data_IF_575233361806
#
_entry.id   IF_575233361806
#
_cell.length_a   1.000
_cell.length_b   1.000
_cell.length_c   1.000
_cell.angle_alpha   90.00
_cell.angle_beta   90.00
_cell.angle_gamma   90.00
#
_symmetry.space_group_name_H-M   'P 1'
#
loop_
_entity.id
_entity.type
_entity.pdbx_description
1 polymer ?
#
# COMPACT_ATOMS: atom_id res chain seq x y z
N UNK A 1 0.90 -26.96 -15.91
CA UNK A 1 0.03 -26.68 -14.70
C UNK A 1 -0.32 -25.32 -14.32
N UNK A 2 -1.40 -24.34 -14.26
CA UNK A 2 -1.38 -23.21 -13.89
C UNK A 2 -1.87 -23.17 -12.89
N UNK A 3 -1.10 -22.09 -11.88
CA UNK A 3 -1.59 -22.38 -10.42
C UNK A 3 -3.09 -21.90 -10.40
N UNK A 4 -3.69 -22.18 -9.63
CA UNK A 4 -4.84 -22.23 -8.77
C UNK A 4 -5.33 -20.03 -8.60
N UNK A 5 -6.30 -20.32 -9.75
CA UNK A 5 -6.40 -18.42 -9.93
C UNK A 5 -6.47 -17.98 -8.93
N UNK A 6 -5.65 -17.01 -8.76
CA UNK A 6 -5.67 -15.94 -7.54
C UNK A 6 -6.74 -15.13 -8.02
N UNK A 7 -7.90 -15.20 -7.07
CA UNK A 7 -8.67 -13.90 -6.95
C UNK A 7 -8.68 -13.31 -6.34
N UNK A 8 -8.34 -11.97 -7.02
CA UNK A 8 -7.57 -10.27 -6.18
C UNK A 8 -8.94 -9.61 -6.43
N UNK A 9 -8.77 -9.15 -5.21
CA UNK A 9 -10.15 -7.68 -5.27
C UNK A 9 -9.45 -6.54 -5.00
N UNK A 10 -9.48 -5.75 -5.82
CA UNK A 10 -9.08 -4.29 -5.93
C UNK A 10 -9.39 -3.44 -4.38
N UNK A 11 -10.48 -3.57 -4.57
CA UNK A 11 -11.12 -2.65 -3.10
C UNK A 11 -10.62 -3.41 -1.89
N UNK A 12 -10.37 -4.38 -1.92
CA UNK A 12 -9.23 -5.14 -0.57
C UNK A 12 -7.82 -4.73 -0.53
N UNK A 13 -7.73 -4.76 -2.16
CA UNK A 13 -5.67 -3.90 -1.44
C UNK A 13 -6.01 -2.73 -1.13
N UNK A 14 -7.24 -1.61 -1.87
CA UNK A 14 -6.82 -0.34 -1.14
C UNK A 14 -7.19 -0.09 -0.09
N UNK A 15 -8.50 -0.62 0.54
CA UNK A 15 -8.28 -1.06 2.29
C UNK A 15 -7.37 -1.22 3.00
N UNK A 16 -6.23 -2.40 2.24
CA UNK A 16 -5.28 -2.93 3.23
C UNK A 16 -3.96 -1.70 2.72
N UNK A 17 -4.06 -0.88 1.42
CA UNK A 17 -3.27 0.48 1.46
C UNK A 17 -3.27 1.19 2.18
N UNK A 18 -4.79 1.51 2.98
CA UNK A 18 -5.37 2.32 4.13
C UNK A 18 -4.96 1.93 5.28
N UNK A 19 -4.79 0.83 5.46
CA UNK A 19 -4.19 0.47 6.69
C UNK A 19 -3.19 0.45 7.14
N UNK A 20 -2.04 0.34 6.16
CA UNK A 20 -1.12 0.19 5.82
C UNK A 20 -0.26 1.89 5.97
N UNK A 21 -0.98 2.90 5.26
CA UNK A 21 -0.94 4.33 5.35
C UNK A 21 -1.43 4.53 7.52
N UNK A 22 -2.53 4.15 7.64
CA UNK A 22 -2.77 4.19 9.11
C UNK A 22 -1.36 3.76 10.15
N UNK A 23 -0.82 2.19 9.91
CA UNK A 23 0.17 2.03 10.55
C UNK A 23 1.55 2.87 10.40
N UNK A 24 1.67 3.23 9.15
CA UNK A 24 2.62 4.13 8.89
C UNK A 24 2.98 5.81 10.20
N UNK A 25 1.49 6.47 9.50
CA UNK A 25 1.40 7.61 10.20
C UNK A 25 1.67 7.09 11.97
N UNK A 26 1.41 6.48 12.77
CA UNK A 26 1.59 5.66 13.91
C UNK A 26 3.54 5.95 14.15
N UNK A 27 3.71 5.27 12.86
CA UNK A 27 5.31 4.98 12.87
C UNK A 27 6.48 6.05 13.03
N UNK A 28 5.72 7.27 12.06
CA UNK A 28 6.04 8.28 11.39
C UNK A 28 6.35 9.32 12.97
N UNK A 29 4.73 8.78 13.62
CA UNK A 29 4.90 9.91 15.15
C UNK A 29 5.96 9.15 16.05
N UNK A 30 5.99 7.94 16.03
CA UNK A 30 6.76 7.58 16.78
C UNK A 30 8.47 8.10 16.77
N UNK A 31 8.75 7.97 15.52
CA UNK A 31 10.04 8.55 14.74
C UNK A 31 10.33 9.85 15.48
N UNK A 32 9.20 10.71 14.94
CA UNK A 32 9.58 11.82 15.50
C UNK A 32 9.75 12.70 17.17
N UNK A 33 8.36 11.54 17.88
CA UNK A 33 9.08 11.74 19.27
C UNK A 33 10.06 10.67 19.77
N UNK A 34 10.28 10.11 18.99
CA UNK A 34 12.26 9.52 19.15
C UNK A 34 13.02 10.61 18.96
N UNK A 35 13.00 11.47 17.92
CA UNK A 35 13.92 12.42 17.37
C UNK A 35 13.70 13.70 18.71
N UNK A 36 12.90 14.06 18.87
CA UNK A 36 13.02 15.24 19.92
C UNK A 36 13.60 14.75 20.96
N UNK A 37 12.76 13.20 21.60
CA UNK A 37 13.69 12.59 22.58
C UNK A 37 15.06 12.84 22.73
N UNK A 38 15.55 12.60 21.70
CA UNK A 38 17.23 12.11 21.03
C UNK A 38 17.74 14.01 21.28
N UNK A 39 16.73 14.80 21.21
CA UNK A 39 17.31 15.99 21.08
C UNK A 39 17.71 17.00 22.55
N UNK A 40 16.74 16.62 23.29
CA UNK A 40 16.46 17.23 24.55
C UNK A 40 18.03 16.53 25.63
N UNK A 41 18.92 17.29 26.01
CA UNK A 41 19.67 17.14 26.87
C UNK A 41 20.04 17.11 28.05
N UNK A 42 18.09 17.72 28.60
CA UNK A 42 17.73 18.09 29.90
C UNK A 42 16.66 17.08 29.86
N UNK A 43 15.67 16.53 28.69
CA UNK A 43 15.39 15.11 29.44
C UNK A 43 16.08 14.47 30.54
N UNK A 44 17.06 14.30 31.00
CA UNK A 44 17.88 13.55 31.89
C UNK A 44 17.83 14.44 33.40
N UNK A 45 17.28 13.96 34.17
CA UNK A 45 18.16 14.47 35.61
C UNK A 45 19.53 14.33 36.18
N UNK A 46 19.60 15.51 37.19
CA UNK A 46 21.07 16.20 37.11
C UNK A 46 21.77 14.45 36.99
N UNK A 47 21.37 13.67 37.80
CA UNK A 47 22.78 12.51 38.53
C UNK A 47 22.85 11.87 37.31
N UNK A 48 21.48 11.86 35.83
CA UNK A 48 21.82 11.05 35.06
C UNK A 48 23.16 12.10 33.67
N UNK A 49 23.28 13.24 34.05
CA UNK A 49 23.86 14.37 33.25
C UNK A 49 25.51 13.75 34.06
N UNK A 50 25.48 13.81 35.11
CA UNK A 50 26.32 13.93 36.13
C UNK A 50 27.18 12.27 35.75
N UNK A 51 26.40 11.28 35.62
CA UNK A 51 27.35 10.21 34.77
C UNK A 51 27.33 9.95 33.42
N UNK A 52 27.29 10.88 32.77
CA UNK A 52 27.48 10.91 31.45
C UNK A 52 26.57 10.33 30.61
N UNK A 53 25.34 9.94 31.07
CA UNK A 53 24.29 9.33 29.95
C UNK A 53 23.65 9.58 28.64
N UNK A 54 23.42 11.00 29.07
CA UNK A 54 23.17 12.21 27.38
C UNK A 54 23.93 11.30 26.44
N UNK A 55 25.47 11.97 25.99
CA UNK A 55 26.58 11.41 25.61
C UNK A 55 26.61 10.02 25.06
N UNK A 56 26.40 8.84 25.88
CA UNK A 56 26.34 7.31 25.60
C UNK A 56 25.06 6.77 25.09
N UNK A 57 24.10 7.84 25.11
CA UNK A 57 22.82 7.30 24.98
C UNK A 57 22.29 7.99 23.29
N UNK A 58 23.07 9.26 23.22
CA UNK A 58 22.76 9.77 21.90
C UNK A 58 23.03 8.70 20.63
N UNK A 59 24.17 8.17 20.70
CA UNK A 59 24.42 7.19 19.15
C UNK A 59 23.28 6.29 19.00
N UNK A 60 22.87 5.70 20.31
CA UNK A 60 21.63 4.58 20.16
C UNK A 60 20.45 5.07 19.48
N UNK A 61 19.98 5.97 20.70
CA UNK A 61 18.92 6.78 19.86
C UNK A 61 18.59 7.11 18.58
N UNK A 62 19.75 8.19 17.87
CA UNK A 62 19.95 8.81 16.46
C UNK A 62 19.70 7.12 15.61
N UNK A 63 20.40 6.21 15.72
CA UNK A 63 20.30 4.73 15.28
C UNK A 63 18.82 4.37 15.06
N UNK A 64 17.88 3.86 16.60
CA UNK A 64 16.73 3.68 16.93
C UNK A 64 15.99 4.47 15.81
N UNK A 65 15.98 5.84 15.82
CA UNK A 65 14.89 6.77 15.50
C UNK A 65 15.38 6.72 13.77
N UNK A 66 16.85 7.00 13.35
CA UNK A 66 16.75 6.54 12.00
C UNK A 66 16.32 5.23 11.24
N UNK A 67 16.09 4.26 11.98
CA UNK A 67 15.39 2.79 12.17
C UNK A 67 13.51 2.90 11.74
N UNK A 68 13.44 3.57 12.57
CA UNK A 68 12.12 3.58 12.92
C UNK A 68 11.38 4.64 11.50
N UNK A 69 12.12 5.62 11.50
CA UNK A 69 12.04 6.38 10.28
C UNK A 69 11.86 5.50 8.61
N UNK A 70 13.07 4.82 8.17
CA UNK A 70 13.09 3.82 7.13
C UNK A 70 12.12 2.96 7.54
N UNK A 71 11.39 2.66 8.21
CA UNK A 71 10.35 1.89 8.55
C UNK A 71 9.15 2.47 7.74
N UNK A 72 8.82 3.77 8.39
CA UNK A 72 7.57 4.61 7.69
C UNK A 72 8.36 5.12 6.52
N UNK A 73 8.94 4.85 5.97
CA UNK A 73 9.45 4.79 4.29
C UNK A 73 8.94 3.78 3.60
N UNK A 74 9.35 2.58 4.10
CA UNK A 74 9.50 1.33 3.45
C UNK A 74 7.37 0.81 3.34
N UNK A 75 6.58 1.27 4.35
CA UNK A 75 5.53 1.34 4.72
C UNK A 75 4.81 2.17 3.71
N UNK A 76 5.34 3.35 3.62
CA UNK A 76 4.54 4.97 2.55
C UNK A 76 4.81 3.49 1.41
N UNK A 77 6.32 2.97 0.94
CA UNK A 77 6.44 2.41 -0.47
C UNK A 77 5.58 0.85 -0.74
N UNK A 78 4.97 0.33 0.44
CA UNK A 78 4.42 -0.91 0.25
C UNK A 78 2.62 -0.71 0.02
N UNK A 79 2.32 0.79 0.64
CA UNK A 79 0.85 1.34 0.22
C UNK A 79 1.09 1.74 -1.16
N UNK A 80 1.96 2.37 -1.34
CA UNK A 80 2.11 2.80 -3.10
C UNK A 80 1.72 1.48 -4.45
N UNK A 81 2.43 0.22 -4.02
CA UNK A 81 3.00 -0.70 -4.58
C UNK A 81 1.36 -1.47 -4.56
N UNK A 82 0.26 -1.09 -3.36
CA UNK A 82 -0.81 -1.79 -3.30
C UNK A 82 -2.03 -1.05 -4.14
N UNK A 83 -1.23 0.32 -4.08
CA UNK A 83 -2.77 1.26 -4.57
C UNK A 83 -2.50 0.95 -6.33
N UNK A 84 -1.21 0.70 -6.51
CA UNK A 84 -0.39 0.42 -8.09
C UNK A 84 -0.94 -1.08 -8.62
N UNK A 85 -1.02 -1.84 -7.56
CA UNK A 85 -1.75 -3.40 -7.91
C UNK A 85 -3.29 -3.28 -8.13
N UNK A 86 -4.07 -2.35 -7.56
CA UNK A 86 -5.54 -2.19 -7.50
C UNK A 86 -5.71 -1.71 -8.50
N UNK A 87 -5.15 -0.50 -9.39
CA UNK A 87 -5.39 0.60 -10.07
C UNK A 87 -5.06 -0.91 -11.56
N UNK A 88 -3.94 -1.67 -11.55
CA UNK A 88 -3.68 -2.33 -12.49
C UNK A 88 -5.21 -3.55 -12.77
N UNK A 89 -5.27 -3.91 -11.47
CA UNK A 89 -6.62 -4.60 -11.92
C UNK A 89 -7.39 -4.07 -12.27
N UNK A 90 -8.14 -3.14 -11.75
CA UNK A 90 -9.27 -2.43 -12.67
C UNK A 90 -9.04 -2.30 -14.15
N UNK A 91 -8.05 -1.70 -14.07
CA UNK A 91 -7.49 -1.44 -16.13
C UNK A 91 -7.46 -3.13 -16.71
N UNK A 92 -7.37 -3.75 -15.90
CA UNK A 92 -7.01 -5.14 -16.78
C UNK A 92 -8.62 -5.87 -17.27
N UNK A 93 -9.65 -5.37 -15.87
CA UNK A 93 -11.06 -5.54 -15.72
C UNK A 93 -11.91 -4.76 -16.93
N UNK A 94 -11.41 -3.83 -17.07
CA UNK A 94 -11.93 -2.62 -18.18
C UNK A 94 -11.56 -2.72 -19.59
N UNK A 95 -10.08 -3.34 -19.58
CA UNK A 95 -9.94 -3.85 -21.07
C UNK A 95 -10.62 -4.93 -20.92
N UNK A 96 -10.66 -6.13 -20.58
CA UNK A 96 -11.92 -7.21 -20.89
C UNK A 96 -13.18 -7.06 -20.86
N UNK A 97 -13.91 -6.26 -20.22
CA UNK A 97 -15.04 -5.76 -20.09
C UNK A 97 -15.38 -4.81 -21.91
N UNK A 98 -14.22 -4.45 -21.98
CA UNK A 98 -14.69 -3.34 -23.39
C UNK A 98 -14.41 -4.55 -24.54
N UNK A 99 -13.76 -5.99 -24.63
CA UNK A 99 -13.08 -6.47 -25.43
C UNK A 99 -14.71 -7.55 -25.67
N UNK A 100 -15.22 -8.15 -24.22
CA UNK A 100 -16.40 -8.86 -24.28
C UNK A 100 -17.79 -8.02 -25.20
N UNK A 101 -17.72 -6.77 -24.45
CA UNK A 101 -19.03 -6.16 -25.02
C UNK A 101 -18.77 -6.36 -26.53
N UNK A 102 -17.58 -5.74 -27.23
CA UNK A 102 -17.33 -5.73 -28.78
C UNK A 102 -17.31 -7.20 -29.50
N UNK A 103 -17.62 -8.40 -28.91
CA UNK A 103 -17.96 -9.55 -28.94
C UNK A 103 -19.65 -10.37 -28.89
N UNK A 104 -19.99 -9.28 -27.70
CA UNK A 104 -21.29 -9.54 -27.75
C UNK A 104 -21.67 -8.84 -29.11
N UNK A 105 -21.69 -7.69 -29.17
CA UNK A 105 -22.10 -6.49 -30.35
C UNK A 105 -21.76 -7.70 -31.99
N UNK A 106 -21.00 -7.96 -31.92
CA UNK A 106 -20.18 -8.84 -33.00
C UNK A 106 -21.54 -9.67 -33.16
N UNK A 107 -21.47 -10.87 -32.43
CA UNK A 107 -22.51 -12.17 -32.41
C UNK A 107 -23.91 -11.49 -31.84
N UNK A 108 -24.50 -10.58 -31.73
CA UNK A 108 -25.28 -9.95 -31.94
C UNK A 108 -26.29 -9.83 -33.12
N UNK A 109 -25.32 -8.46 -33.79
CA UNK A 109 -25.20 -8.37 -35.48
C UNK A 109 -24.92 -9.91 -36.24
N UNK A 110 -24.51 -10.95 -36.29
CA UNK A 110 -24.34 -12.25 -37.40
C UNK A 110 -25.63 -12.71 -37.07
N UNK A 111 -26.25 -12.91 -35.25
CA UNK A 111 -27.93 -13.48 -34.98
C UNK A 111 -28.77 -12.83 -35.78
N UNK A 112 -28.66 -11.64 -36.12
CA UNK A 112 -29.85 -10.69 -36.92
C UNK A 112 -29.47 -10.94 -37.93
N UNK A 113 -28.49 -11.45 -39.02
CA UNK A 113 -28.85 -12.16 -40.54
C UNK A 113 -28.46 -13.51 -40.45
N UNK A 114 -28.78 -14.27 -39.77
CA UNK A 114 -29.61 -15.57 -39.83
C UNK A 114 -30.89 -15.54 -40.44
N UNK A 115 -31.31 -16.07 -41.31
CA UNK A 115 -32.57 -16.51 -41.81
C UNK A 115 -33.15 -17.52 -41.01
N UNK A 116 -34.75 -17.15 -40.08
CA UNK A 116 -35.55 -17.91 -39.50
C UNK A 116 -35.99 -19.21 -40.32
N UNK A 117 -35.47 -20.50 -40.05
CA UNK A 117 -36.27 -21.53 -40.79
C UNK A 117 -37.56 -21.36 -40.32
N UNK A 118 -38.49 -21.15 -40.69
CA UNK A 118 -39.98 -21.06 -40.91
C UNK A 118 -40.70 -19.81 -40.57
N UNK A 119 -41.08 -19.23 -41.90
CA UNK A 119 -41.78 -18.23 -42.37
C UNK A 119 -42.44 -18.59 -43.63
N UNK A 120 -43.79 -18.69 -43.52
CA UNK A 120 -44.99 -18.53 -44.78
C UNK A 120 -44.56 -17.23 -45.27
#
# INVERSE_FOLDING_TARGET
MTAPGLHVDPERLRQHAGTVGDVRGRVAEAADAGAHVAALDDAYGWLCQALGLPEMLRGPQERVTAMIRRASEQLEQDRQKLGDAAAKYDEAEAQALAVLRKLAEELARAAATIPRPGGN
#
